data_IF_193413347019
#
_entry.id   IF_193413347019
#
_cell.length_a   1.000
_cell.length_b   1.000
_cell.length_c   1.000
_cell.angle_alpha   90.00
_cell.angle_beta   90.00
_cell.angle_gamma   90.00
#
_symmetry.space_group_name_H-M   'P 1'
#
loop_
_entity.id
_entity.type
_entity.pdbx_description
1 polymer ?
#
# COMPACT_ATOMS: atom_id res chain seq x y z
N UNK A 1 6.66 8.87 3.06
CA UNK A 1 7.57 8.52 2.46
C UNK A 1 7.30 7.02 1.75
N UNK A 2 7.30 6.65 0.71
CA UNK A 2 6.96 4.99 -0.04
C UNK A 2 7.95 4.31 0.69
N UNK A 3 7.58 3.85 1.71
CA UNK A 3 8.28 2.61 1.99
C UNK A 3 7.90 1.24 1.28
N UNK A 4 7.83 0.83 0.55
CA UNK A 4 6.98 -0.32 -0.11
C UNK A 4 8.11 -0.88 -1.42
N UNK A 5 8.47 0.12 -2.21
CA UNK A 5 9.82 -0.78 -3.16
C UNK A 5 10.73 -0.63 -2.13
N UNK A 6 11.72 -0.32 -1.65
CA UNK A 6 12.92 -0.30 -1.13
C UNK A 6 12.73 -1.84 0.10
N UNK A 7 11.30 -1.90 0.63
CA UNK A 7 11.20 -3.42 1.38
C UNK A 7 11.06 -4.19 0.50
N UNK A 8 10.06 -4.06 -0.47
CA UNK A 8 9.83 -5.51 -1.82
C UNK A 8 11.17 -5.54 -2.42
N UNK A 9 11.95 -5.05 -2.54
CA UNK A 9 13.04 -5.12 -3.12
C UNK A 9 14.00 -6.21 -2.24
N UNK A 10 14.59 -5.44 -1.40
CA UNK A 10 15.14 -6.52 0.00
C UNK A 10 14.37 -7.85 0.33
N UNK A 11 12.99 -8.14 0.54
CA UNK A 11 12.28 -9.16 0.72
C UNK A 11 12.29 -10.22 -0.55
N UNK A 12 12.52 -9.97 -1.63
CA UNK A 12 12.78 -10.33 -2.87
C UNK A 12 13.80 -11.29 -3.03
N UNK A 13 14.90 -10.76 -2.44
CA UNK A 13 16.14 -10.62 -2.14
C UNK A 13 16.82 -11.64 -1.47
N UNK A 14 16.24 -11.49 -0.31
CA UNK A 14 15.92 -12.71 0.66
C UNK A 14 15.33 -14.03 0.45
N UNK A 15 14.27 -13.82 -0.33
CA UNK A 15 13.57 -14.85 -0.64
C UNK A 15 14.07 -15.54 -1.84
N UNK A 16 14.65 -15.03 -2.80
CA UNK A 16 15.49 -15.95 -3.62
C UNK A 16 16.67 -16.30 -3.18
N UNK A 17 17.72 -15.52 -2.19
CA UNK A 17 18.97 -16.12 -1.53
C UNK A 17 17.99 -17.38 -0.92
N UNK A 18 17.08 -17.20 0.21
CA UNK A 18 16.47 -18.54 0.81
C UNK A 18 15.99 -19.62 0.56
N UNK A 19 16.00 -19.97 -1.03
CA UNK A 19 14.90 -20.41 -1.67
C UNK A 19 16.22 -21.29 -3.07
N UNK A 20 16.16 -23.07 -2.74
CA UNK A 20 17.58 -23.70 -3.51
C UNK A 20 16.17 -24.22 -4.81
N UNK A 21 15.92 -23.48 -5.66
CA UNK A 21 15.82 -23.40 -7.08
C UNK A 21 14.15 -23.34 -6.91
N UNK A 22 13.53 -23.10 -8.46
CA UNK A 22 12.18 -22.45 -8.74
C UNK A 22 12.39 -21.14 -9.83
N UNK A 23 11.24 -20.72 -10.24
CA UNK A 23 11.41 -19.28 -10.41
C UNK A 23 11.72 -18.38 -9.63
N UNK A 24 12.29 -17.11 -10.34
CA UNK A 24 13.07 -16.22 -9.20
C UNK A 24 11.42 -15.28 -8.94
N UNK A 25 11.85 -15.19 -7.67
CA UNK A 25 10.74 -14.23 -7.55
C UNK A 25 10.93 -12.92 -7.78
N UNK A 26 10.63 -11.96 -8.60
CA UNK A 26 10.53 -10.72 -8.72
C UNK A 26 9.58 -9.53 -8.97
N UNK A 27 10.39 -8.03 -8.42
CA UNK A 27 9.09 -6.78 -8.42
C UNK A 27 8.75 -6.68 -9.55
N UNK A 28 7.76 -6.69 -10.00
CA UNK A 28 7.02 -6.37 -11.52
C UNK A 28 6.55 -4.81 -11.84
N UNK A 29 6.52 -4.51 -10.26
CA UNK A 29 5.61 -2.98 -10.29
C UNK A 29 5.93 -1.92 -9.24
N UNK A 30 5.42 -0.94 -9.40
CA UNK A 30 5.58 0.15 -8.41
C UNK A 30 4.48 0.98 -7.87
N UNK A 31 3.06 -0.04 -8.18
CA UNK A 31 2.17 0.57 -7.91
C UNK A 31 1.84 0.57 -6.32
N UNK A 32 0.70 1.52 -6.12
CA UNK A 32 0.64 1.21 -4.69
C UNK A 32 -1.01 1.42 -4.58
N UNK A 33 -1.47 -0.19 -3.73
CA UNK A 33 -2.55 -0.61 -3.43
C UNK A 33 -4.23 -0.34 -4.09
N UNK A 34 -4.75 -0.27 -5.21
CA UNK A 34 -5.91 -0.23 -5.29
C UNK A 34 -5.90 -0.42 -6.64
N UNK A 35 -4.77 -0.02 -7.26
CA UNK A 35 -5.05 -0.72 -9.32
C UNK A 35 -4.60 -2.38 -8.98
N UNK A 36 -3.70 -2.48 -8.00
CA UNK A 36 -2.99 -3.49 -7.53
C UNK A 36 -3.71 -5.11 -7.33
N UNK A 37 -5.25 -4.58 -6.62
CA UNK A 37 -6.01 -5.71 -5.86
C UNK A 37 -6.34 -6.01 -7.13
N UNK A 38 -6.72 -5.57 -8.22
CA UNK A 38 -7.62 -6.03 -9.89
C UNK A 38 -6.33 -7.23 -10.37
N UNK A 39 -4.99 -7.16 -9.99
CA UNK A 39 -4.14 -8.04 -10.76
C UNK A 39 -3.84 -9.25 -9.42
N UNK A 40 -4.13 -9.16 -8.09
CA UNK A 40 -4.54 -10.31 -7.67
C UNK A 40 -5.72 -10.75 -7.91
N UNK A 41 -6.79 -10.21 -8.12
CA UNK A 41 -7.72 -10.48 -8.93
C UNK A 41 -8.57 -11.73 -10.18
N UNK A 42 -7.76 -11.00 -10.82
CA UNK A 42 -6.70 -11.67 -12.54
C UNK A 42 -5.53 -12.75 -12.29
N UNK A 43 -4.82 -12.88 -10.86
CA UNK A 43 -4.12 -13.60 -10.65
C UNK A 43 -2.80 -13.33 -11.76
N UNK A 44 -2.33 -12.30 -11.79
CA UNK A 44 -1.33 -11.87 -12.33
C UNK A 44 -0.32 -11.40 -10.91
N UNK A 45 -0.45 -11.87 -9.79
CA UNK A 45 0.22 -11.22 -8.66
C UNK A 45 -0.10 -12.48 -7.51
N UNK A 46 1.40 -12.80 -7.49
CA UNK A 46 1.56 -13.88 -6.48
C UNK A 46 1.43 -13.09 -4.75
N UNK A 47 2.28 -11.57 -4.81
CA UNK A 47 2.59 -11.12 -3.59
C UNK A 47 2.63 -9.49 -3.78
N UNK A 48 1.95 -9.26 -2.47
CA UNK A 48 2.38 -7.53 -2.98
C UNK A 48 2.10 -6.84 -1.12
N UNK A 49 2.82 -5.63 -1.21
CA UNK A 49 2.51 -4.90 0.24
C UNK A 49 1.77 -3.90 -0.03
N UNK A 50 0.63 -4.01 0.85
CA UNK A 50 -0.55 -3.07 0.77
C UNK A 50 -0.68 -2.48 2.06
N UNK A 51 -1.37 -0.97 2.06
CA UNK A 51 -1.76 -0.59 3.57
C UNK A 51 -3.23 -1.31 3.99
N UNK A 52 -3.20 -1.48 5.48
CA UNK A 52 -4.03 -2.98 6.01
C UNK A 52 -5.54 -2.63 5.81
N UNK A 53 -6.23 -0.82 5.86
CA UNK A 53 -7.27 -0.60 5.61
C UNK A 53 -7.79 -1.30 3.91
N UNK A 54 -6.89 -1.52 2.87
CA UNK A 54 -7.19 -1.87 1.67
C UNK A 54 -7.37 -3.59 1.73
N UNK A 55 -6.99 -3.97 2.51
CA UNK A 55 -6.96 -5.89 2.80
C UNK A 55 -8.47 -5.96 3.31
N UNK A 56 -8.88 -5.45 4.49
CA UNK A 56 -9.92 -5.58 4.76
C UNK A 56 -11.00 -5.19 3.64
N UNK A 57 -11.07 -3.87 3.27
CA UNK A 57 -12.04 -3.71 2.42
C UNK A 57 -11.92 -4.75 0.72
N UNK A 58 -11.36 -4.74 0.38
CA UNK A 58 -11.02 -5.35 -0.49
C UNK A 58 -11.48 -7.21 -0.58
N UNK A 59 -11.19 -7.78 0.44
CA UNK A 59 -11.44 -9.16 1.38
C UNK A 59 -13.13 -9.00 1.38
N UNK A 60 -13.96 -8.16 1.75
CA UNK A 60 -15.01 -7.88 2.47
C UNK A 60 -15.86 -7.90 0.68
N UNK A 61 -15.35 -7.42 -0.59
CA UNK A 61 -16.06 -6.16 -1.27
C UNK A 61 -16.50 -5.17 -1.22
N UNK A 62 -16.15 -4.40 -0.18
CA UNK A 62 -16.74 -3.24 0.36
C UNK A 62 -15.88 -1.57 -0.89
N UNK A 63 -16.69 -0.76 -0.88
CA UNK A 63 -16.38 -0.19 -2.01
C UNK A 63 -15.16 0.64 -1.83
N UNK A 64 -14.24 1.13 -2.72
CA UNK A 64 -14.77 0.90 -4.25
C UNK A 64 -14.64 -0.37 -5.24
N UNK A 65 -14.37 -1.66 -3.93
CA UNK A 65 -14.45 -3.06 -5.03
C UNK A 65 -15.74 -3.28 -5.21
N UNK A 66 -16.44 -4.30 -6.18
CA UNK A 66 -17.65 -4.72 -6.68
C UNK A 66 -17.57 -5.99 -6.16
N UNK A 67 -16.67 -7.07 -5.76
CA UNK A 67 -16.94 -7.75 -5.44
C UNK A 67 -15.93 -8.40 -4.58
N UNK A 68 -16.04 -9.28 -3.47
CA UNK A 68 -14.61 -9.95 -2.70
C UNK A 68 -13.35 -10.33 -3.00
N UNK A 69 -12.35 -10.20 -2.97
CA UNK A 69 -10.76 -10.73 -3.45
C UNK A 69 -10.36 -11.40 -2.48
N UNK A 70 -10.01 -12.98 -3.26
CA UNK A 70 -9.69 -13.88 -2.36
C UNK A 70 -8.06 -13.10 -1.72
N UNK A 71 -7.77 -12.57 -1.20
CA UNK A 71 -6.64 -12.04 -0.01
C UNK A 71 -6.26 -12.77 1.20
N UNK A 72 -4.77 -13.27 1.26
CA UNK A 72 -4.45 -13.77 2.59
C UNK A 72 -3.34 -12.72 3.41
N UNK A 73 -3.32 -12.43 4.32
CA UNK A 73 -2.20 -11.18 4.85
C UNK A 73 -1.09 -12.63 4.82
N UNK A 74 -0.06 -12.73 4.72
CA UNK A 74 0.88 -13.28 5.09
C UNK A 74 1.52 -12.96 6.61
N UNK A 75 2.03 -11.65 6.58
CA UNK A 75 2.57 -10.66 7.99
C UNK A 75 2.30 -9.59 7.98
N UNK A 76 2.28 -8.36 9.17
CA UNK A 76 2.26 -7.07 9.12
C UNK A 76 4.04 -6.80 8.29
N UNK A 77 4.20 -5.92 7.24
CA UNK A 77 5.58 -5.70 7.02
C UNK A 77 6.19 -4.47 8.02
N UNK A 78 5.43 -3.42 8.28
CA UNK A 78 5.53 -2.20 9.35
C UNK A 78 4.20 -1.53 9.66
N UNK A 79 4.49 -0.83 10.63
CA UNK A 79 3.72 0.07 11.59
C UNK A 79 4.09 1.82 11.02
N UNK A 80 3.62 2.46 10.38
CA UNK A 80 3.97 3.47 9.92
C UNK A 80 2.74 4.58 10.77
N UNK A 81 3.15 5.58 12.02
CA UNK A 81 1.97 6.47 12.06
C UNK A 81 1.34 7.45 10.85
N UNK A 82 0.26 8.01 10.11
CA UNK A 82 -0.28 9.06 9.63
C UNK A 82 0.85 10.18 10.06
N UNK A 83 0.86 10.84 9.10
CA UNK A 83 1.80 11.82 9.54
C UNK A 83 1.06 13.35 8.71
N UNK A 84 0.51 14.20 9.36
CA UNK A 84 0.34 15.47 8.93
C UNK A 84 1.24 16.51 9.23
N UNK A 85 1.83 17.42 7.65
CA UNK A 85 3.49 17.66 7.82
C UNK A 85 2.85 19.42 7.02
N UNK A 86 3.01 20.19 7.85
CA UNK A 86 2.72 21.58 7.66
C UNK A 86 4.42 21.96 8.08
N UNK A 87 4.23 23.48 6.97
CA UNK A 87 5.16 24.09 7.45
C UNK A 87 5.15 24.86 8.42
N UNK A 88 6.46 25.05 9.14
CA UNK A 88 7.04 25.78 10.21
C UNK A 88 6.53 26.89 10.22
N UNK A 89 6.52 27.84 9.13
CA UNK A 89 5.48 29.38 8.98
C UNK A 89 4.35 29.16 8.85
N UNK A 90 3.61 28.04 8.82
CA UNK A 90 1.78 28.09 8.83
C UNK A 90 1.23 28.58 9.70
N UNK A 91 -0.22 28.41 9.37
CA UNK A 91 -1.09 29.41 10.59
C UNK A 91 -1.85 27.66 11.28
N UNK A 92 -1.67 27.12 10.23
CA UNK A 92 -2.03 25.29 10.68
C UNK A 92 -1.54 24.74 11.91
N UNK A 93 -2.08 24.91 13.02
CA UNK A 93 -1.61 24.41 14.21
C UNK A 93 -2.29 23.11 14.58
N UNK A 94 -3.18 22.90 14.23
CA UNK A 94 -4.93 21.65 14.39
C UNK A 94 -4.94 20.82 12.96
N UNK A 95 -5.58 19.55 13.43
CA UNK A 95 -6.56 19.11 11.91
C UNK A 95 -7.93 20.05 11.27
N UNK A 96 -8.42 20.89 12.44
CA UNK A 96 -9.25 21.72 12.28
C UNK A 96 -9.17 23.10 11.26
N UNK A 97 -7.51 23.35 11.30
CA UNK A 97 -7.18 24.22 10.33
C UNK A 97 -7.01 23.61 8.85
N UNK A 98 -7.22 23.08 8.51
CA UNK A 98 -6.93 22.35 7.11
C UNK A 98 -8.73 22.97 6.50
N UNK A 99 -9.68 23.11 7.07
CA UNK A 99 -10.95 23.19 6.33
C UNK A 99 -10.30 24.90 5.60
N UNK A 100 -10.69 24.44 4.10
CA UNK A 100 -10.80 25.63 3.45
C UNK A 100 -9.36 25.60 2.79
N UNK A 101 -8.01 24.74 2.96
CA UNK A 101 -6.70 24.69 2.81
C UNK A 101 -6.92 23.62 1.54
N UNK A 102 -6.43 24.03 0.56
CA UNK A 102 -5.82 22.93 -0.28
C UNK A 102 -4.39 21.89 0.50
N UNK A 103 -5.00 20.94 0.48
CA UNK A 103 -4.32 19.73 1.01
C UNK A 103 -3.59 19.02 0.07
N UNK A 104 -2.45 17.83 0.38
CA UNK A 104 -1.76 16.68 -0.23
C UNK A 104 -2.45 15.76 -0.01
N UNK A 105 -3.07 14.81 -0.31
CA UNK A 105 -3.41 13.84 0.19
C UNK A 105 -2.65 12.38 -0.21
N UNK A 106 -2.17 12.60 -1.10
CA UNK A 106 -1.03 11.85 -2.10
C UNK A 106 -1.94 11.30 -3.37
N UNK A 107 -0.93 9.95 -3.82
CA UNK A 107 -1.88 9.38 -5.11
C UNK A 107 -2.97 8.97 -4.75
N UNK A 108 -4.42 9.09 -6.12
CA UNK A 108 -4.93 8.14 -5.79
C UNK A 108 -4.85 6.91 -5.76
N UNK A 109 -5.80 5.99 -4.81
CA UNK A 109 -5.90 4.66 -4.19
C UNK A 109 -4.89 4.39 -3.31
N UNK A 110 -3.52 5.36 -2.56
CA UNK A 110 -2.64 5.27 -1.79
C UNK A 110 -3.65 4.82 -0.03
N UNK A 111 -3.00 4.32 0.50
CA UNK A 111 -3.30 3.95 2.13
C UNK A 111 -4.23 5.96 2.67
N UNK A 112 -3.93 6.71 2.00
CA UNK A 112 -4.67 7.86 2.58
C UNK A 112 -5.49 8.84 2.07
N UNK A 113 -5.75 7.88 0.71
CA UNK A 113 -6.93 8.98 -0.31
C UNK A 113 -8.19 7.90 -0.07
#
# INVERSE_FOLDING_TARGET
MALFIPQALELVRLFNEARAGGEPCVVTNNLIALEDVTLFDRGELDFGLMASNWIGRSKDGAPPFTHPIALRMVAPANAGPVFFVARSDSAIQNVSDLVGKRIALGPKGSGMA
#
